data_IF_293583408021
#
_entry.id   IF_293583408021
#
_cell.length_a   1.000
_cell.length_b   1.000
_cell.length_c   1.000
_cell.angle_alpha   90.00
_cell.angle_beta   90.00
_cell.angle_gamma   90.00
#
_symmetry.space_group_name_H-M   'P 1'
#
loop_
_entity.id
_entity.type
_entity.pdbx_description
1 polymer ?
#
# COMPACT_ATOMS: atom_id res chain seq x y z
N UNK A 1 1.34 -21.68 -14.23
CA UNK A 1 1.81 -20.81 -13.28
C UNK A 1 0.24 -20.97 -11.91
N UNK A 2 1.44 -20.74 -10.66
CA UNK A 2 0.52 -20.27 -9.82
C UNK A 2 0.82 -19.32 -9.04
N UNK A 3 -0.31 -18.61 -8.34
CA UNK A 3 0.06 -17.11 -8.10
C UNK A 3 0.82 -16.98 -6.91
N UNK A 4 0.69 -18.65 -6.21
CA UNK A 4 1.21 -18.50 -5.03
C UNK A 4 3.08 -18.83 -4.99
N UNK A 5 3.22 -19.08 -5.56
CA UNK A 5 4.42 -19.31 -5.96
C UNK A 5 5.15 -18.27 -5.52
N UNK A 6 5.20 -17.21 -5.63
CA UNK A 6 6.13 -16.12 -4.79
C UNK A 6 5.47 -14.75 -4.23
N UNK A 7 4.72 -15.51 -3.48
CA UNK A 7 3.65 -15.21 -2.31
C UNK A 7 4.58 -14.48 -1.23
N UNK A 8 5.80 -15.45 -1.27
CA UNK A 8 6.68 -15.39 0.28
C UNK A 8 7.84 -14.63 -0.49
N UNK A 9 8.05 -14.14 -1.25
CA UNK A 9 8.93 -12.91 -1.67
C UNK A 9 8.35 -11.76 -1.51
N UNK A 10 7.02 -11.23 -2.13
CA UNK A 10 6.33 -10.49 -1.89
C UNK A 10 5.62 -10.22 -0.79
N UNK A 11 5.66 -10.81 0.43
CA UNK A 11 5.87 -10.88 1.66
C UNK A 11 6.63 -10.36 1.85
N UNK A 12 7.81 -10.84 2.14
CA UNK A 12 9.19 -10.27 2.44
C UNK A 12 9.39 -8.49 1.84
N UNK A 13 8.81 -8.37 0.86
CA UNK A 13 9.04 -7.31 -0.02
C UNK A 13 8.14 -6.32 0.85
N UNK A 14 6.84 -6.37 1.38
CA UNK A 14 6.33 -5.26 2.08
C UNK A 14 6.91 -5.34 3.06
N UNK A 15 7.34 -6.34 4.03
CA UNK A 15 8.00 -6.34 5.25
C UNK A 15 8.70 -5.52 5.24
N UNK A 16 9.82 -5.45 4.37
CA UNK A 16 10.86 -4.37 4.30
C UNK A 16 10.90 -2.96 4.19
N UNK A 17 9.75 -2.64 3.05
CA UNK A 17 9.11 -1.78 2.33
C UNK A 17 8.80 -0.70 3.86
N UNK A 18 8.43 -1.51 5.08
CA UNK A 18 8.12 -0.80 6.30
C UNK A 18 9.15 -0.97 6.92
N UNK A 19 10.13 -1.51 6.54
CA UNK A 19 11.41 -1.13 7.80
C UNK A 19 11.30 -2.07 8.74
N UNK A 20 10.59 -3.51 8.93
CA UNK A 20 10.55 -3.86 10.21
C UNK A 20 11.02 -5.51 9.68
N UNK A 21 12.09 -6.09 10.82
CA UNK A 21 12.48 -7.51 10.78
C UNK A 21 11.28 -8.23 11.12
N UNK A 22 11.65 -9.83 10.59
CA UNK A 22 11.37 -10.46 10.81
C UNK A 22 10.47 -10.85 12.29
N UNK A 23 10.54 -10.89 12.87
CA UNK A 23 10.25 -10.83 14.66
C UNK A 23 9.27 -9.78 14.84
N UNK A 24 9.66 -8.17 14.54
CA UNK A 24 8.92 -7.43 14.83
C UNK A 24 7.43 -7.31 14.42
N UNK A 25 7.67 -7.73 12.97
CA UNK A 25 6.77 -7.84 11.74
C UNK A 25 5.66 -9.15 12.66
N UNK A 26 6.24 -10.02 12.70
CA UNK A 26 5.32 -11.46 13.48
C UNK A 26 4.80 -10.91 14.79
N UNK A 27 5.29 -9.93 15.82
CA UNK A 27 4.54 -9.72 16.30
C UNK A 27 3.38 -9.04 16.22
N UNK A 28 3.75 -7.94 15.08
CA UNK A 28 2.71 -7.15 14.80
C UNK A 28 1.37 -7.96 14.00
N UNK A 29 1.40 -9.25 13.65
CA UNK A 29 1.09 -10.29 13.37
C UNK A 29 0.25 -11.21 13.95
N UNK A 30 0.87 -11.23 14.79
CA UNK A 30 0.81 -12.11 16.30
C UNK A 30 1.26 -13.62 15.96
N UNK A 31 2.37 -13.77 15.10
CA UNK A 31 3.04 -15.59 14.29
C UNK A 31 4.85 -14.85 14.98
N UNK A 32 4.96 -16.07 15.51
CA UNK A 32 6.38 -15.86 15.87
C UNK A 32 7.26 -16.03 14.58
N UNK A 33 7.71 -15.94 14.89
CA UNK A 33 9.39 -15.67 13.69
C UNK A 33 9.79 -16.47 13.30
N UNK A 34 9.56 -17.82 13.63
CA UNK A 34 9.48 -18.79 13.07
C UNK A 34 8.20 -19.53 11.65
N UNK A 35 7.15 -18.99 12.40
CA UNK A 35 6.11 -18.87 11.34
C UNK A 35 6.41 -17.90 10.05
N UNK A 36 7.13 -16.55 10.75
CA UNK A 36 7.34 -15.43 9.65
C UNK A 36 7.52 -16.49 8.47
N UNK A 37 9.00 -16.67 8.94
CA UNK A 37 10.37 -16.89 8.32
C UNK A 37 9.17 -18.33 7.27
N UNK A 38 8.79 -18.85 7.57
CA UNK A 38 8.00 -20.07 7.23
C UNK A 38 7.41 -19.22 5.62
N UNK A 39 6.53 -18.35 6.34
CA UNK A 39 5.54 -17.50 5.12
C UNK A 39 6.62 -17.53 4.51
N UNK A 40 7.89 -16.68 4.56
CA UNK A 40 8.61 -15.66 3.59
C UNK A 40 9.50 -17.06 2.72
N UNK A 41 10.05 -18.03 3.22
CA UNK A 41 10.11 -19.28 2.18
C UNK A 41 9.42 -19.40 1.17
N UNK A 42 8.31 -19.87 1.62
CA UNK A 42 7.09 -20.60 0.99
C UNK A 42 6.76 -21.67 1.52
N UNK A 43 7.37 -21.81 2.34
CA UNK A 43 7.20 -23.60 3.23
C UNK A 43 6.24 -23.37 3.62
N UNK A 44 5.07 -22.37 4.21
CA UNK A 44 3.80 -22.56 4.03
C UNK A 44 2.98 -21.64 3.58
N UNK A 45 1.70 -21.96 3.57
CA UNK A 45 1.20 -21.12 3.15
C UNK A 45 0.43 -19.86 3.97
N UNK A 46 -0.37 -18.51 3.37
CA UNK A 46 -0.61 -18.12 4.69
C UNK A 46 -1.90 -18.48 5.20
N UNK A 47 -2.25 -18.29 6.42
CA UNK A 47 -3.02 -18.78 7.36
C UNK A 47 -4.69 -17.13 7.04
N UNK A 48 -5.60 -17.71 6.75
CA UNK A 48 -6.60 -16.37 6.40
C UNK A 48 -6.66 -15.42 7.26
N UNK A 49 -6.55 -15.89 8.50
CA UNK A 49 -6.55 -14.68 10.10
C UNK A 49 -5.41 -13.88 9.89
N UNK A 50 -4.15 -14.24 9.26
CA UNK A 50 -2.77 -13.53 9.20
C UNK A 50 -2.98 -12.27 8.00
N UNK A 51 -3.66 -12.93 6.70
CA UNK A 51 -3.88 -12.23 5.59
C UNK A 51 -4.51 -11.05 6.01
N UNK A 52 -5.80 -11.04 6.59
CA UNK A 52 -6.91 -10.46 7.44
C UNK A 52 -6.17 -9.01 7.86
N UNK A 53 -4.75 -10.02 8.57
CA UNK A 53 -4.09 -8.91 10.18
C UNK A 53 -3.09 -8.54 8.57
N UNK A 54 -2.82 -8.57 7.89
CA UNK A 54 -1.83 -7.84 6.60
C UNK A 54 -2.44 -6.54 6.61
N UNK A 55 -3.96 -6.63 6.07
CA UNK A 55 -4.62 -5.47 5.58
C UNK A 55 -4.59 -4.71 6.66
N UNK A 56 -5.03 -5.29 7.97
CA UNK A 56 -5.35 -4.38 9.03
C UNK A 56 -3.97 -3.26 9.58
N UNK A 57 -2.63 -3.63 9.04
CA UNK A 57 -1.95 -3.37 9.41
C UNK A 57 -1.35 -2.06 8.12
N UNK A 58 -1.96 -2.40 7.26
CA UNK A 58 -1.61 -1.40 6.30
C UNK A 58 -0.97 -2.15 5.25
N UNK A 59 -0.87 -3.50 5.35
CA UNK A 59 0.09 -4.08 3.89
C UNK A 59 -0.65 -4.10 3.36
N UNK A 60 -0.35 -4.32 1.98
CA UNK A 60 -0.94 -4.64 0.70
C UNK A 60 -0.94 -5.88 0.13
N UNK A 61 -2.51 -6.33 1.10
CA UNK A 61 -2.38 -8.31 1.18
C UNK A 61 -2.28 -9.03 -0.93
N UNK A 62 -3.48 -7.60 -1.22
CA UNK A 62 -3.39 -8.19 -2.82
C UNK A 62 -2.35 -8.04 -3.46
N UNK A 63 -1.74 -6.97 -3.06
CA UNK A 63 0.14 -7.52 -3.82
C UNK A 63 0.65 -8.57 -3.18
N UNK A 64 0.67 -8.85 -2.00
CA UNK A 64 1.49 -10.45 -2.12
C UNK A 64 0.79 -11.56 -2.60
N UNK A 65 -0.57 -11.59 -2.56
CA UNK A 65 -1.05 -12.57 -2.92
C UNK A 65 -1.20 -12.99 -4.48
N UNK A 66 -1.44 -11.99 -5.04
CA UNK A 66 -1.51 -11.74 -6.08
C UNK A 66 -0.24 -11.07 -7.46
N UNK A 67 0.59 -10.75 -6.58
CA UNK A 67 1.32 -9.43 -7.44
C UNK A 67 1.03 -8.39 -8.00
N UNK A 68 -0.35 -7.88 -7.73
CA UNK A 68 -0.93 -7.00 -8.43
C UNK A 68 -0.91 -5.90 -7.49
N UNK A 69 -0.55 -4.43 -7.30
CA UNK A 69 -1.06 -3.40 -6.20
C UNK A 69 -2.40 -3.49 -6.36
N UNK A 70 -2.59 -3.81 -4.82
CA UNK A 70 -4.05 -3.06 -4.51
C UNK A 70 -4.00 -1.52 -4.28
N UNK A 71 -4.85 -1.01 -5.25
CA UNK A 71 -4.97 0.76 -5.22
C UNK A 71 -6.42 0.92 -5.10
N UNK A 72 -7.47 1.24 -4.63
CA UNK A 72 -8.56 1.86 -5.15
C UNK A 72 -8.00 2.69 -6.62
N UNK A 73 -7.01 3.49 -6.62
CA UNK A 73 -7.10 4.18 -7.96
C UNK A 73 -5.87 3.83 -9.17
N UNK A 74 -5.57 2.54 -8.57
CA UNK A 74 -4.80 1.54 -10.02
C UNK A 74 -2.93 1.98 -9.72
N UNK A 75 -3.12 3.44 -8.80
CA UNK A 75 -1.02 3.64 -8.62
C UNK A 75 -1.01 4.19 -7.25
N UNK A 76 0.01 4.04 -7.26
CA UNK A 76 0.98 4.54 -5.74
C UNK A 76 0.99 5.79 -5.96
N UNK A 77 0.68 6.80 -5.24
CA UNK A 77 1.31 8.40 -4.84
C UNK A 77 2.62 7.93 -4.62
N UNK A 78 3.51 9.33 -5.05
CA UNK A 78 4.40 9.60 -4.87
C UNK A 78 4.32 10.68 -3.69
N UNK A 79 6.03 10.14 -2.49
CA UNK A 79 5.73 11.22 -1.59
C UNK A 79 5.42 12.90 -1.34
N UNK A 80 5.48 13.22 -2.24
CA UNK A 80 5.26 14.99 -2.66
C UNK A 80 3.53 14.69 -2.61
N UNK A 81 2.94 13.63 -3.52
CA UNK A 81 1.91 13.40 -3.52
C UNK A 81 1.05 13.46 -2.49
N UNK A 82 1.66 12.20 -1.77
CA UNK A 82 1.31 11.87 -0.16
C UNK A 82 1.02 13.29 0.90
N UNK A 83 2.22 13.67 0.53
CA UNK A 83 2.14 15.07 1.42
C UNK A 83 0.89 16.09 0.75
N UNK A 84 0.48 16.20 -0.52
CA UNK A 84 -0.61 17.05 -0.65
C UNK A 84 -1.56 16.73 -0.27
N UNK A 85 -1.75 15.39 -0.01
CA UNK A 85 -3.01 14.67 0.01
C UNK A 85 -3.57 15.07 1.82
N UNK A 86 -1.78 14.80 2.54
CA UNK A 86 -2.74 14.81 3.98
C UNK A 86 -2.72 16.19 4.67
N UNK A 87 -1.76 17.29 3.19
CA UNK A 87 -1.98 18.95 3.69
C UNK A 87 -3.58 19.05 3.40
N UNK A 88 -4.13 18.47 2.12
CA UNK A 88 -5.66 19.01 2.10
C UNK A 88 -6.28 18.35 2.77
N UNK A 89 -6.31 17.51 3.35
CA UNK A 89 -7.41 16.72 4.54
C UNK A 89 -7.30 17.51 5.85
N UNK A 90 -6.19 18.03 6.20
CA UNK A 90 -6.08 19.38 7.01
C UNK A 90 -6.66 20.46 6.83
N UNK A 91 -6.98 20.84 5.94
CA UNK A 91 -7.85 22.43 6.04
C UNK A 91 -9.00 22.56 5.90
N UNK A 92 -9.25 23.83 6.13
CA UNK A 92 -10.69 23.47 5.84
C UNK A 92 -11.64 23.67 4.80
N UNK A 93 -12.86 22.98 4.89
CA UNK A 93 -13.59 22.31 4.11
C UNK A 93 -13.80 23.77 2.91
N UNK A 94 -13.94 24.93 2.82
CA UNK A 94 -14.09 25.86 2.40
C UNK A 94 -12.65 26.33 1.54
N UNK A 95 -11.74 26.03 2.56
CA UNK A 95 -9.74 26.10 1.31
C UNK A 95 -9.81 25.05 0.59
N UNK A 96 -10.38 23.81 0.74
CA UNK A 96 -10.40 22.55 0.16
C UNK A 96 -10.98 23.13 -1.34
N UNK A 97 -11.91 23.54 -1.30
CA UNK A 97 -12.65 24.08 -2.27
C UNK A 97 -12.34 24.90 -3.21
N UNK A 98 -11.53 26.11 -3.05
CA UNK A 98 -10.51 26.73 -3.18
C UNK A 98 -9.71 26.72 -4.07
N UNK A 99 -9.05 25.42 -3.63
CA UNK A 99 -7.87 24.55 -3.96
C UNK A 99 -8.35 23.68 -5.02
N UNK A 100 -9.16 23.00 -5.03
CA UNK A 100 -9.91 22.22 -6.34
C UNK A 100 -10.40 23.53 -6.97
N UNK A 101 -10.56 24.45 -7.11
CA UNK A 101 -11.17 25.17 -7.98
C UNK A 101 -9.88 25.76 -9.07
N UNK A 102 -9.24 26.01 -8.05
CA UNK A 102 -7.76 26.21 -8.66
C UNK A 102 -6.76 25.28 -9.36
N UNK A 103 -6.42 24.03 -9.00
CA UNK A 103 -6.27 22.97 -9.96
C UNK A 103 -6.95 22.83 -10.65
N UNK A 104 -8.38 23.01 -11.03
CA UNK A 104 -9.30 22.63 -11.94
C UNK A 104 -9.18 23.53 -13.47
N UNK A 105 -8.87 24.90 -12.89
CA UNK A 105 -8.42 26.13 -13.73
C UNK A 105 -6.87 25.69 -14.39
N UNK A 106 -5.59 25.43 -13.33
CA UNK A 106 -4.41 24.80 -14.33
C UNK A 106 -4.75 23.53 -14.84
N UNK A 107 -5.47 22.44 -14.37
CA UNK A 107 -5.52 21.54 -15.61
C UNK A 107 -6.24 21.95 -16.49
N UNK A 108 -7.24 22.58 -16.93
CA UNK A 108 -8.32 23.49 -18.39
C UNK A 108 -7.19 23.77 -18.51
N UNK A 109 -6.43 24.28 -18.30
CA UNK A 109 -5.24 25.45 -19.14
C UNK A 109 -4.30 24.73 -19.91
N UNK A 110 -4.02 23.81 -19.54
CA UNK A 110 -2.71 22.89 -19.95
C UNK A 110 -3.56 21.76 -20.72
N UNK A 111 -5.04 22.04 -20.78
CA UNK A 111 -5.26 20.81 -21.90
C UNK A 111 -5.57 21.93 -22.87
N UNK A 112 -6.15 23.18 -22.94
CA UNK A 112 -6.13 23.96 -24.06
C UNK A 112 -4.86 24.19 -25.17
N UNK A 113 -3.68 24.32 -23.69
CA UNK A 113 -2.58 24.74 -24.47
C UNK A 113 -1.84 23.45 -25.56
N UNK A 114 -2.37 22.36 -25.11
CA UNK A 114 -2.31 20.87 -25.87
C UNK A 114 -2.87 20.64 -27.25
N UNK A 115 -4.28 21.90 -26.96
CA UNK A 115 -5.26 21.16 -27.88
C UNK A 115 -4.92 22.70 -29.86
#
# INVERSE_FOLDING_TARGET
MIIADRVGERLREERERLGLPQTEFGVLLDVSRGTQKNYEQGASSLDLRYVAALEEHGVDAAFVLTGRRSTALGERFTPAEEELINQFRSIAPGDQDAIRRFLKAMADDVVRQNN
#
